data_IF_100730930738
#
_entry.id   IF_100730930738
#
_cell.length_a   1.000
_cell.length_b   1.000
_cell.length_c   1.000
_cell.angle_alpha   90.00
_cell.angle_beta   90.00
_cell.angle_gamma   90.00
#
_symmetry.space_group_name_H-M   'P 1'
#
loop_
_entity.id
_entity.type
_entity.pdbx_description
1 polymer ?
#
# COMPACT_ATOMS: atom_id res chain seq x y z
N UNK A 1 15.51 63.71 7.52
CA UNK A 1 15.02 62.55 7.93
C UNK A 1 15.97 62.05 8.81
N UNK A 2 15.30 61.72 10.15
CA UNK A 2 16.63 61.66 11.40
C UNK A 2 17.08 59.73 11.29
N UNK A 3 18.19 59.61 11.70
CA UNK A 3 19.02 58.64 12.12
C UNK A 3 18.72 57.08 12.46
N UNK A 4 17.55 57.38 12.99
CA UNK A 4 17.02 56.55 13.85
C UNK A 4 15.70 56.02 12.69
N UNK A 5 15.00 57.00 11.41
CA UNK A 5 14.31 56.27 10.76
C UNK A 5 15.03 55.19 9.62
N UNK A 6 16.07 56.12 9.44
CA UNK A 6 16.90 54.71 8.76
C UNK A 6 17.52 53.55 9.18
N UNK A 7 18.02 53.68 10.52
CA UNK A 7 18.19 52.43 11.30
C UNK A 7 17.04 51.29 11.22
N UNK A 8 15.54 51.67 11.70
CA UNK A 8 14.37 51.35 11.62
C UNK A 8 14.37 50.48 10.08
N UNK A 9 14.38 51.33 8.74
CA UNK A 9 14.14 50.59 8.01
C UNK A 9 15.28 49.66 7.16
N UNK A 10 16.59 50.02 7.63
CA UNK A 10 17.35 48.72 7.23
C UNK A 10 17.07 47.59 8.31
N UNK A 11 16.75 47.65 9.69
CA UNK A 11 16.48 46.20 10.31
C UNK A 11 15.28 45.64 10.29
N UNK A 12 14.62 46.24 9.34
CA UNK A 12 13.01 45.95 8.77
C UNK A 12 13.13 45.30 7.08
N UNK A 13 14.05 45.78 6.46
CA UNK A 13 14.60 44.87 5.06
C UNK A 13 15.70 43.66 5.82
N UNK A 14 16.42 43.94 6.23
CA UNK A 14 16.69 42.42 6.88
C UNK A 14 16.17 41.49 7.17
N UNK A 15 15.18 41.76 8.76
CA UNK A 15 14.29 40.57 9.02
C UNK A 15 13.06 40.43 7.57
N UNK A 16 12.89 41.23 7.02
CA UNK A 16 11.43 40.81 5.75
C UNK A 16 12.53 39.79 4.63
N UNK A 17 14.10 39.92 4.54
CA UNK A 17 15.10 39.25 3.76
C UNK A 17 14.85 37.55 4.63
N UNK A 18 15.13 37.66 5.37
CA UNK A 18 15.64 36.39 6.44
C UNK A 18 14.06 35.66 6.23
N UNK A 19 12.99 36.18 6.82
CA UNK A 19 11.90 36.09 7.02
C UNK A 19 11.52 34.86 5.88
N UNK A 20 11.60 35.81 4.48
CA UNK A 20 11.59 35.34 3.21
C UNK A 20 12.29 34.09 2.87
N UNK A 21 13.61 34.22 2.90
CA UNK A 21 14.22 32.76 2.91
C UNK A 21 13.79 31.50 3.87
N UNK A 22 13.41 31.60 4.88
CA UNK A 22 12.84 30.98 5.80
C UNK A 22 11.62 29.91 5.16
N UNK A 23 10.78 30.82 4.69
CA UNK A 23 9.58 30.66 4.37
C UNK A 23 9.37 29.91 2.87
N UNK A 24 10.80 30.25 2.25
CA UNK A 24 10.88 29.42 0.87
C UNK A 24 11.92 28.55 0.93
N UNK A 25 12.66 28.73 2.36
CA UNK A 25 13.10 26.55 2.45
C UNK A 25 12.00 26.02 3.13
N UNK A 26 10.97 26.11 4.18
CA UNK A 26 9.99 25.39 4.24
C UNK A 26 8.98 24.96 3.12
N UNK A 27 8.76 25.80 2.11
CA UNK A 27 8.16 25.43 0.70
C UNK A 27 8.67 24.47 -0.15
N UNK A 28 10.24 24.70 -0.40
CA UNK A 28 11.14 23.62 -1.27
C UNK A 28 10.82 22.27 -0.41
N UNK A 29 10.80 22.45 0.72
CA UNK A 29 10.73 20.98 1.67
C UNK A 29 9.01 20.30 1.63
N UNK A 30 8.43 21.22 1.27
CA UNK A 30 6.88 20.65 1.34
C UNK A 30 6.64 19.94 -0.10
N UNK A 31 7.61 20.82 -1.44
CA UNK A 31 7.22 20.55 -2.59
C UNK A 31 7.94 19.24 -2.99
N UNK A 32 9.18 18.57 -2.00
CA UNK A 32 10.08 17.62 -2.44
C UNK A 32 8.99 16.45 -2.02
N UNK A 33 8.36 16.78 -0.27
CA UNK A 33 7.59 15.95 -0.06
C UNK A 33 6.52 15.41 -0.98
N UNK A 34 5.71 16.29 -1.35
CA UNK A 34 5.00 16.16 -2.59
C UNK A 34 5.25 15.30 -3.80
N UNK A 35 6.49 15.67 -4.17
CA UNK A 35 6.83 14.57 -5.07
C UNK A 35 6.77 13.55 -4.85
N UNK A 36 7.87 12.95 -3.62
CA UNK A 36 8.14 11.65 -3.19
C UNK A 36 7.05 10.60 -3.12
N UNK A 37 5.12 11.59 -2.12
CA UNK A 37 4.47 11.20 -2.49
C UNK A 37 3.62 10.78 -3.46
N UNK A 38 3.50 11.71 -4.42
CA UNK A 38 3.40 11.47 -6.12
C UNK A 38 3.69 10.40 -6.66
N UNK A 39 4.98 10.38 -6.49
CA UNK A 39 5.83 9.18 -6.88
C UNK A 39 5.08 7.99 -6.45
N UNK A 40 5.48 7.53 -5.27
CA UNK A 40 4.59 6.50 -4.39
C UNK A 40 3.57 5.60 -4.73
N UNK A 41 2.88 7.32 -5.01
CA UNK A 41 0.83 6.59 -5.70
C UNK A 41 1.09 6.28 -6.57
N UNK A 42 1.87 6.85 -7.76
CA UNK A 42 1.79 5.86 -8.72
C UNK A 42 2.51 4.72 -9.11
N UNK A 43 3.36 3.74 -8.35
CA UNK A 43 3.79 3.04 -7.93
C UNK A 43 3.07 1.75 -7.39
N UNK A 44 2.02 2.64 -6.76
CA UNK A 44 0.34 1.76 -6.47
C UNK A 44 -0.68 1.29 -7.44
N UNK A 45 -0.37 2.99 -8.07
CA UNK A 45 -1.34 2.70 -9.14
C UNK A 45 -1.05 1.41 -10.68
N UNK A 46 0.52 1.68 -10.39
CA UNK A 46 1.07 0.05 -11.47
C UNK A 46 0.93 -1.01 -10.83
N UNK A 47 1.07 -1.27 -9.67
CA UNK A 47 0.96 -2.43 -8.75
C UNK A 47 -0.56 -2.79 -8.90
N UNK A 48 -1.80 -2.26 -9.08
CA UNK A 48 -3.04 -2.40 -9.62
C UNK A 48 -3.35 -2.30 -10.68
N UNK A 49 -2.41 -1.97 -11.83
CA UNK A 49 -2.49 -2.28 -12.91
C UNK A 49 -2.06 -3.49 -13.85
N UNK A 50 -1.12 -4.13 -12.77
CA UNK A 50 -0.78 -5.38 -13.55
C UNK A 50 -1.27 -6.95 -13.14
N UNK A 51 -2.11 -6.44 -12.06
CA UNK A 51 -3.21 -7.83 -10.90
C UNK A 51 -2.17 -9.22 -11.10
N UNK A 52 -1.01 -8.86 -10.22
CA UNK A 52 -0.53 -9.85 -9.62
C UNK A 52 -0.76 -11.25 -8.87
N UNK A 53 -1.99 -11.34 -8.91
CA UNK A 53 -3.18 -11.86 -7.59
C UNK A 53 -3.18 -13.86 -7.78
N UNK A 54 -3.20 -13.81 -9.69
CA UNK A 54 -3.21 -15.15 -9.70
C UNK A 54 -4.12 -16.03 -9.52
N UNK A 55 -4.00 -17.53 -9.62
CA UNK A 55 -5.05 -18.13 -9.67
C UNK A 55 -4.08 -19.16 -8.18
N UNK A 56 -4.60 -18.89 -6.27
CA UNK A 56 -3.34 -19.43 -5.74
C UNK A 56 -4.09 -20.65 -5.28
N UNK A 57 -2.86 -21.72 -5.18
CA UNK A 57 -2.71 -22.83 -4.85
C UNK A 57 -2.52 -22.87 -2.99
N UNK A 58 -3.46 -24.23 -2.57
CA UNK A 58 -3.52 -24.24 -1.42
C UNK A 58 -2.76 -25.69 -0.65
N UNK A 59 -2.48 -26.10 0.38
CA UNK A 59 -2.17 -27.29 0.55
C UNK A 59 -3.56 -27.96 1.33
N UNK A 60 -3.38 -29.39 0.95
CA UNK A 60 -4.59 -30.00 1.35
C UNK A 60 -4.96 -30.02 2.64
N UNK A 61 -3.72 -29.77 4.00
CA UNK A 61 -3.65 -29.95 4.92
C UNK A 61 -4.40 -28.81 6.26
N UNK A 62 -6.03 -28.77 5.41
CA UNK A 62 -6.79 -27.92 6.34
C UNK A 62 -6.58 -26.51 6.63
N UNK A 63 -4.85 -26.05 6.26
CA UNK A 63 -4.54 -24.84 6.92
C UNK A 63 -4.51 -24.36 5.38
N UNK A 64 -5.24 -22.26 5.53
CA UNK A 64 -5.09 -21.80 4.60
C UNK A 64 -4.28 -21.00 4.59
N UNK A 65 -2.64 -21.65 4.73
CA UNK A 65 -1.86 -20.88 4.58
C UNK A 65 -1.36 -21.30 3.03
N UNK A 66 -0.74 -20.38 2.42
CA UNK A 66 -0.13 -20.45 0.46
C UNK A 66 0.97 -21.24 0.64
N UNK A 67 1.33 -22.02 0.31
CA UNK A 67 2.41 -22.59 -0.12
C UNK A 67 3.51 -22.05 -0.81
N UNK A 68 4.54 -21.85 -0.84
CA UNK A 68 5.87 -21.76 -0.66
C UNK A 68 6.00 -22.13 -2.86
N UNK A 69 5.09 -21.81 -3.78
CA UNK A 69 4.88 -22.60 -5.17
C UNK A 69 5.00 -21.31 -5.94
N UNK A 70 5.57 -21.53 -6.90
CA UNK A 70 5.84 -20.39 -8.62
C UNK A 70 4.47 -19.90 -8.39
N UNK A 71 3.50 -20.46 -8.39
CA UNK A 71 2.34 -19.86 -8.58
C UNK A 71 1.53 -19.07 -7.66
N UNK A 72 2.02 -19.31 -6.16
CA UNK A 72 1.82 -18.17 -5.55
C UNK A 72 2.60 -17.09 -5.17
N UNK A 73 4.33 -17.37 -5.70
CA UNK A 73 5.44 -16.19 -5.63
C UNK A 73 4.32 -14.60 -6.17
N UNK A 74 3.98 -14.69 -7.18
CA UNK A 74 3.44 -13.59 -7.59
C UNK A 74 2.52 -12.67 -6.66
N UNK A 75 1.45 -13.28 -6.05
CA UNK A 75 0.63 -13.10 -4.86
C UNK A 75 1.67 -12.39 -3.72
N UNK A 76 2.81 -12.95 -3.92
CA UNK A 76 3.59 -12.51 -2.19
C UNK A 76 4.44 -11.56 -2.88
N UNK A 77 4.99 -11.52 -3.74
CA UNK A 77 5.66 -10.17 -4.12
C UNK A 77 5.05 -9.14 -3.92
N UNK A 78 3.32 -9.46 -4.45
CA UNK A 78 2.66 -8.08 -4.64
C UNK A 78 1.99 -7.58 -3.19
N UNK A 79 1.94 -8.48 -2.36
CA UNK A 79 1.65 -8.19 -1.45
C UNK A 79 3.08 -7.27 -0.43
N UNK A 80 4.31 -8.09 -0.70
CA UNK A 80 5.20 -7.13 0.11
C UNK A 80 5.62 -6.04 -0.72
N UNK A 81 5.29 -5.92 -1.80
CA UNK A 81 5.53 -4.50 -2.33
C UNK A 81 4.71 -3.50 -1.73
N UNK A 82 3.58 -3.66 -1.38
CA UNK A 82 2.26 -3.37 -0.85
C UNK A 82 2.42 -2.40 0.14
N UNK A 83 2.85 -3.37 1.20
CA UNK A 83 3.94 -3.35 2.49
C UNK A 83 5.02 -2.63 2.48
N UNK A 84 5.70 -2.74 1.78
CA UNK A 84 7.04 -2.14 1.39
C UNK A 84 6.68 -0.17 1.13
N UNK A 85 5.41 -0.04 0.58
CA UNK A 85 5.00 0.84 0.32
C UNK A 85 4.47 2.12 1.62
N UNK A 86 3.89 0.82 2.31
CA UNK A 86 3.03 1.40 3.24
C UNK A 86 4.25 1.85 4.45
N UNK A 87 4.91 0.60 4.73
CA UNK A 87 6.12 1.50 5.47
C UNK A 87 6.96 2.77 5.61
N UNK A 88 7.44 2.76 4.26
CA UNK A 88 7.78 3.98 3.47
C UNK A 88 7.21 5.50 4.48
N UNK A 89 5.89 4.92 4.12
CA UNK A 89 4.70 6.27 4.37
C UNK A 89 4.78 6.52 5.80
N UNK A 90 4.74 5.42 6.36
CA UNK A 90 5.04 5.87 8.27
C UNK A 90 6.06 5.98 8.48
N UNK A 91 7.55 6.13 7.65
CA UNK A 91 8.76 6.41 8.46
C UNK A 91 9.14 7.44 7.68
N UNK A 92 9.01 8.01 6.63
CA UNK A 92 9.95 8.66 5.69
C UNK A 92 9.63 10.59 5.64
N UNK A 93 7.83 10.68 6.32
CA UNK A 93 6.94 12.01 5.76
C UNK A 93 6.52 12.38 7.80
N UNK A 94 6.92 13.51 7.41
CA UNK A 94 6.62 14.46 8.96
C UNK A 94 5.28 14.62 8.45
N UNK A 95 4.26 14.94 9.80
CA UNK A 95 2.95 15.06 9.56
C UNK A 95 2.73 16.78 10.13
N UNK A 96 4.08 17.47 10.01
CA UNK A 96 4.18 18.90 10.55
C UNK A 96 2.97 19.66 9.05
N UNK A 97 3.25 19.44 7.96
CA UNK A 97 2.55 20.21 7.06
C UNK A 97 1.43 19.51 6.56
N UNK A 98 0.35 20.60 6.97
CA UNK A 98 -0.99 20.06 6.10
C UNK A 98 -1.18 19.11 5.10
N UNK A 99 -0.52 20.13 3.96
CA UNK A 99 -0.72 19.73 2.21
C UNK A 99 0.08 17.65 2.70
N UNK A 100 1.07 17.77 3.15
CA UNK A 100 1.56 16.56 3.02
C UNK A 100 0.97 15.37 3.59
N UNK A 101 0.23 15.65 4.94
CA UNK A 101 0.02 14.64 6.03
C UNK A 101 -1.59 14.02 5.10
N UNK A 102 -2.19 15.04 4.35
CA UNK A 102 -3.39 14.69 3.98
C UNK A 102 -3.03 13.94 3.08
N UNK A 103 -2.08 14.04 1.72
CA UNK A 103 -1.46 13.50 0.87
C UNK A 103 -1.40 11.83 1.30
N UNK A 104 -0.11 12.17 2.51
CA UNK A 104 0.00 10.67 2.77
C UNK A 104 -1.47 9.70 3.43
N UNK A 105 -2.31 10.58 3.83
CA UNK A 105 -3.35 10.22 4.89
C UNK A 105 -4.46 9.12 3.47
N UNK A 106 -4.55 9.58 2.07
CA UNK A 106 -4.92 9.65 1.26
C UNK A 106 -4.70 8.40 0.65
N UNK A 107 -3.12 8.37 0.44
CA UNK A 107 -2.01 7.25 -0.19
C UNK A 107 -2.10 5.90 1.15
N UNK A 108 -2.22 6.37 2.34
CA UNK A 108 -2.73 5.04 3.25
C UNK A 108 -3.54 4.01 3.26
N UNK A 109 -5.20 5.07 2.77
CA UNK A 109 -5.99 4.24 2.74
C UNK A 109 -6.33 3.85 1.46
N UNK A 110 -5.75 4.22 0.48
CA UNK A 110 -5.52 3.35 -0.79
C UNK A 110 -4.82 2.12 -0.74
N UNK A 111 -3.66 2.08 0.25
CA UNK A 111 -2.95 0.87 0.35
C UNK A 111 -3.60 0.06 1.03
N UNK A 112 -4.18 0.17 2.39
CA UNK A 112 -5.25 -0.66 2.81
C UNK A 112 -6.26 -0.71 2.28
N UNK A 113 -7.16 -0.47 1.36
CA UNK A 113 -8.02 -0.97 0.68
C UNK A 113 -7.52 -2.02 -0.33
N UNK A 114 -6.36 -1.91 -0.97
CA UNK A 114 -5.56 -3.17 -1.57
C UNK A 114 -5.14 -4.59 -0.49
N UNK A 115 -4.75 -3.86 0.35
CA UNK A 115 -4.67 -4.92 1.40
C UNK A 115 -5.37 -6.13 1.77
N UNK A 116 -6.83 -5.31 2.20
CA UNK A 116 -7.87 -5.69 2.57
C UNK A 116 -8.74 -6.69 0.88
N UNK A 117 -8.33 -6.21 -0.14
CA UNK A 117 -8.80 -6.92 -1.29
C UNK A 117 -7.91 -8.43 -1.68
N UNK A 118 -6.98 -8.26 -1.04
CA UNK A 118 -5.64 -9.24 -1.40
C UNK A 118 -6.29 -10.55 -0.17
N UNK A 119 -6.35 -10.23 0.79
CA UNK A 119 -7.11 -10.62 2.05
C UNK A 119 -7.89 -11.43 1.90
N UNK A 120 -9.35 -10.90 1.06
CA UNK A 120 -10.70 -11.25 0.25
C UNK A 120 -10.39 -12.39 -0.70
N UNK A 121 -9.67 -11.75 -1.45
CA UNK A 121 -9.44 -12.67 -2.63
C UNK A 121 -8.73 -13.96 -2.47
N UNK A 122 -7.69 -13.96 -1.45
CA UNK A 122 -7.40 -15.34 -0.59
C UNK A 122 -8.23 -16.01 -0.05
N UNK A 123 -8.86 -15.54 1.11
CA UNK A 123 -10.52 -16.22 1.05
C UNK A 123 -11.12 -16.90 0.13
N UNK A 124 -11.41 -16.00 -0.55
CA UNK A 124 -12.54 -16.58 -1.56
C UNK A 124 -12.14 -17.46 -2.31
N UNK A 125 -10.82 -17.69 -2.56
CA UNK A 125 -10.05 -18.85 -3.54
C UNK A 125 -9.97 -20.44 -2.84
N UNK A 126 -9.21 -19.50 -1.28
CA UNK A 126 -9.45 -21.12 -0.27
C UNK A 126 -10.78 -21.56 0.13
N UNK A 127 -11.72 -20.84 0.06
CA UNK A 127 -13.25 -21.38 0.56
C UNK A 127 -13.83 -21.98 -0.81
N UNK A 128 -13.32 -21.77 -2.17
CA UNK A 128 -13.59 -22.53 -2.97
C UNK A 128 -12.49 -24.18 -3.49
N UNK A 129 -11.16 -23.66 -3.32
CA UNK A 129 -10.84 -24.84 -2.88
C UNK A 129 -11.14 -26.12 -2.16
N UNK A 130 -11.38 -25.64 -0.55
CA UNK A 130 -12.35 -26.91 0.38
C UNK A 130 -13.97 -27.72 -0.33
N UNK A 131 -14.51 -26.79 -1.14
CA UNK A 131 -15.72 -27.08 -2.03
C UNK A 131 -15.16 -28.02 -2.81
N UNK A 132 -14.42 -27.77 -3.49
CA UNK A 132 -13.64 -28.63 -4.57
C UNK A 132 -13.09 -30.19 -3.92
N UNK A 133 -12.52 -30.16 -2.93
CA UNK A 133 -11.93 -31.26 -1.80
C UNK A 133 -13.25 -32.12 -1.35
N UNK A 134 -14.46 -31.14 -1.05
CA UNK A 134 -15.61 -32.01 -0.91
C UNK A 134 -16.46 -32.48 -1.65
N UNK A 135 -16.41 -31.99 -2.98
CA UNK A 135 -17.17 -32.52 -3.76
C UNK A 135 -16.51 -33.78 -4.47
N UNK A 136 -14.98 -34.08 -4.71
CA UNK A 136 -14.30 -35.01 -5.06
C UNK A 136 -14.50 -36.45 -3.79
N UNK A 137 -14.48 -35.60 -3.06
CA UNK A 137 -14.85 -36.87 -1.47
C UNK A 137 -16.20 -37.75 -2.16
N UNK A 138 -17.03 -36.55 -2.32
CA UNK A 138 -18.46 -37.09 -2.26
C UNK A 138 -18.79 -38.17 -3.66
N UNK A 139 -17.97 -37.70 -4.20
CA UNK A 139 -18.26 -38.34 -6.03
C UNK A 139 -17.62 -39.48 -5.63
N UNK A 140 -16.08 -39.77 -4.92
CA UNK A 140 -15.45 -40.89 -4.54
C UNK A 140 -16.40 -42.18 -3.79
N UNK A 141 -17.55 -41.30 -2.78
CA UNK A 141 -17.69 -42.46 -1.72
C UNK A 141 -19.06 -42.79 -2.83
N UNK A 142 -19.86 -41.89 -3.31
CA UNK A 142 -20.69 -42.59 -4.80
C UNK A 142 -20.44 -43.78 -5.20
N UNK A 143 -19.10 -43.74 -6.36
CA UNK A 143 -18.38 -44.53 -6.98
C UNK A 143 -18.82 -45.73 -5.86
N UNK A 144 -17.70 -45.59 -5.13
CA UNK A 144 -17.51 -46.84 -4.07
C UNK A 144 -19.20 -47.43 -3.69
N UNK A 145 -19.91 -46.56 -3.71
CA UNK A 145 -21.63 -47.03 -3.28
C UNK A 145 -22.08 -48.01 -4.20
N UNK A 146 -21.48 -47.79 -5.49
CA UNK A 146 -22.08 -48.21 -6.64
C UNK A 146 -21.46 -49.75 -7.34
N UNK A 147 -20.14 -49.40 -6.45
CA UNK A 147 -19.29 -51.07 -6.84
C UNK A 147 -19.73 -52.06 -5.96
N UNK A 148 -20.10 -51.59 -5.41
CA UNK A 148 -20.67 -52.60 -4.16
C UNK A 148 -21.96 -53.06 -3.88
N UNK A 149 -22.37 -52.58 -5.38
CA UNK A 149 -24.43 -53.61 -5.25
C UNK A 149 -24.36 -54.02 -6.08
N UNK A 150 -23.23 -54.07 -7.25
CA UNK A 150 -23.37 -55.15 -7.98
C UNK A 150 -22.95 -56.86 -7.70
#
# INVERSE_FOLDING_TARGET
>A
MSSSIKRFQAAFKIYSFIKHHIEKRKTLKIISYLSKLRSMQNQLLLLKSINLKGNLTFESNNNQVLPISVDNKAFLIYKESILKILNKLKNDFSDEYYLVRERKFSIINTVNIMLSELDNFRVLQYKNFIKNIEKKHRQVDDDFVIINRI
#
